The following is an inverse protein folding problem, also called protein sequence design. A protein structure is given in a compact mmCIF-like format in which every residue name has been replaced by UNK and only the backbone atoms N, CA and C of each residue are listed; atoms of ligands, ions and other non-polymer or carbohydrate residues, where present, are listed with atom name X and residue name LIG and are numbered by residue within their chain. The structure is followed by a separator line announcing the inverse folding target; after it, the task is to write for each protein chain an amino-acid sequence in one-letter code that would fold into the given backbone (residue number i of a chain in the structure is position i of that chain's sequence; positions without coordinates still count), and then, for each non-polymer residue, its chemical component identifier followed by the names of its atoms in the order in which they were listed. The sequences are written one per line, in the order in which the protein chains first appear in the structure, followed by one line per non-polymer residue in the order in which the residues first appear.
data_IF_449331201666
#
_entry.id   IF_449331201666
#
_cell.length_a   1.000
_cell.length_b   1.000
_cell.length_c   1.000
_cell.angle_alpha   90.00
_cell.angle_beta   90.00
_cell.angle_gamma   90.00
#
_symmetry.space_group_name_H-M   'P 1'
#
loop_
_entity.id
_entity.type
_entity.pdbx_description
1 polymer ?
#
# COMPACT_ATOMS: atom_id res chain seq x y z
N UNK A 1 -7.60 -0.01 -5.69
CA UNK A 1 -7.52 1.18 -4.51
C UNK A 1 -7.10 2.20 -5.52
N UNK A 2 -7.66 3.29 -4.61
CA UNK A 2 -7.97 5.06 -5.09
C UNK A 2 -7.25 5.98 -4.30
N UNK A 3 -6.86 6.75 -4.85
CA UNK A 3 -5.85 7.80 -4.05
C UNK A 3 -7.27 8.21 -3.12
N UNK A 4 -6.33 8.48 -1.84
CA UNK A 4 -7.11 8.04 -0.57
C UNK A 4 -7.17 7.52 0.53
N UNK A 5 -7.24 5.73 -0.31
CA UNK A 5 -7.32 4.88 0.61
C UNK A 5 -5.63 4.69 1.34
N UNK A 6 -6.14 4.13 2.87
CA UNK A 6 -5.92 4.71 4.25
C UNK A 6 -5.15 2.47 3.30
N UNK A 7 -3.72 1.86 3.50
CA UNK A 7 -3.48 0.77 4.01
C UNK A 7 -2.62 0.03 4.76
N UNK A 8 -2.56 -0.61 5.09
CA UNK A 8 -1.79 -1.32 6.26
C UNK A 8 -0.93 -2.52 5.48
N UNK A 9 0.17 -2.53 5.75
CA UNK A 9 0.88 -3.62 4.98
C UNK A 9 1.81 -3.91 6.13
N UNK A 10 2.08 -5.33 6.33
CA UNK A 10 2.53 -6.14 7.16
C UNK A 10 2.72 -7.36 6.43
N UNK A 11 4.32 -7.38 6.34
CA UNK A 11 4.44 -8.58 5.24
C UNK A 11 5.96 -8.84 5.22
N UNK A 12 6.60 -10.45 5.41
CA UNK A 12 7.98 -10.75 5.57
C UNK A 12 7.77 -11.52 4.13
N UNK A 13 9.18 -10.93 3.48
CA UNK A 13 9.50 -11.39 2.24
C UNK A 13 10.09 -12.87 2.10
N UNK A 14 10.61 -13.41 1.20
CA UNK A 14 11.27 -14.16 1.45
C UNK A 14 12.66 -14.25 1.73
N UNK A 15 13.11 -13.22 1.24
CA UNK A 15 14.26 -12.52 2.18
C UNK A 15 14.51 -12.44 3.37
N UNK A 16 13.55 -12.70 3.96
CA UNK A 16 13.33 -12.28 5.80
C UNK A 16 13.05 -10.30 6.21
N UNK A 17 13.25 -9.86 5.10
CA UNK A 17 12.25 -8.51 5.17
C UNK A 17 11.81 -8.79 5.59
N UNK A 18 11.28 -7.78 6.83
CA UNK A 18 9.68 -7.10 7.33
C UNK A 18 9.18 -5.91 6.83
N UNK A 19 8.18 -5.65 6.36
CA UNK A 19 7.47 -4.36 5.97
C UNK A 19 6.27 -3.99 6.86
N UNK A 20 6.41 -3.01 8.10
CA UNK A 20 4.99 -3.20 8.66
C UNK A 20 5.05 -1.10 8.42
N UNK A 21 4.40 -0.83 7.93
CA UNK A 21 3.71 0.09 8.10
C UNK A 21 2.42 0.79 7.64
N UNK A 22 1.52 1.87 7.99
CA UNK A 22 0.41 1.90 7.03
C UNK A 22 0.92 3.27 6.62
N UNK A 23 0.23 3.41 5.29
CA UNK A 23 0.36 4.67 4.71
C UNK A 23 -0.96 4.83 4.00
N UNK A 24 -1.40 6.26 3.60
CA UNK A 24 -2.45 6.58 2.31
C UNK A 24 -2.02 6.67 1.07
N UNK A 25 -2.83 6.83 0.09
CA UNK A 25 -1.69 6.58 -1.26
C UNK A 25 -2.52 7.78 -1.79
N UNK A 26 -1.32 8.83 -1.90
CA UNK A 26 -1.70 10.12 -2.32
C UNK A 26 -1.36 10.10 -3.76
N UNK A 27 -1.10 8.54 -4.97
CA UNK A 27 -0.86 9.23 -6.19
C UNK A 27 -0.63 7.83 -7.17
N UNK A 28 -1.11 7.93 -8.23
CA UNK A 28 -0.83 6.15 -8.77
C UNK A 28 -0.28 7.35 -10.43
N UNK A 29 1.08 6.32 -10.85
CA UNK A 29 1.90 6.84 -11.74
C UNK A 29 2.45 5.51 -12.46
N UNK A 30 1.38 5.06 -13.18
CA UNK A 30 1.53 4.01 -14.38
C UNK A 30 1.20 2.84 -12.98
N UNK A 31 2.50 2.06 -13.40
CA UNK A 31 2.84 1.29 -12.33
C UNK A 31 3.14 1.04 -11.15
N UNK A 32 3.42 2.64 -10.82
CA UNK A 32 4.00 2.99 -9.37
C UNK A 32 3.11 3.49 -8.69
N UNK A 33 3.11 3.21 -7.13
CA UNK A 33 2.11 3.77 -6.59
C UNK A 33 2.84 4.93 -5.37
N UNK A 34 2.36 6.30 -5.04
CA UNK A 34 2.73 6.86 -3.85
C UNK A 34 2.12 6.48 -3.01
N UNK A 35 2.84 6.66 -1.61
CA UNK A 35 2.08 6.33 -0.34
C UNK A 35 2.84 7.71 0.61
N UNK A 36 2.23 8.35 1.45
CA UNK A 36 2.49 9.12 2.54
C UNK A 36 2.86 8.00 3.54
N UNK A 37 3.69 7.90 4.22
CA UNK A 37 4.10 6.87 5.23
C UNK A 37 4.78 7.52 6.05
N UNK A 38 4.39 7.88 7.93
CA UNK A 38 5.22 8.35 8.61
C UNK A 38 6.04 9.82 7.80
N UNK A 39 4.78 10.14 7.60
CA UNK A 39 4.81 11.66 6.79
C UNK A 39 6.17 12.21 6.28
N UNK A 40 6.31 10.72 5.23
CA UNK A 40 7.34 10.83 4.25
C UNK A 40 6.51 10.31 3.26
N UNK A 41 6.85 11.01 1.76
CA UNK A 41 6.85 9.76 0.70
C UNK A 41 7.04 8.53 0.61
N UNK A 42 6.42 7.61 0.33
CA UNK A 42 7.51 6.38 -0.33
C UNK A 42 6.43 5.37 -1.50
N UNK A 43 7.50 5.13 -2.54
CA UNK A 43 6.91 4.68 -3.56
C UNK A 43 6.72 3.11 -3.96
N UNK A 44 6.36 2.34 -4.09
CA UNK A 44 5.74 0.89 -4.61
C UNK A 44 5.64 0.53 -5.50
N UNK A 45 6.10 -0.83 -6.45
CA UNK A 45 5.32 -0.77 -7.06
C UNK A 45 4.19 -1.55 -7.24
N UNK A 46 3.28 -1.22 -8.33
CA UNK A 46 1.93 -2.17 -8.12
C UNK A 46 2.47 -3.77 -7.79
N UNK A 47 2.95 -3.85 -8.67
CA UNK A 47 2.96 -5.43 -8.96
C UNK A 47 3.36 -6.13 -7.07
N UNK A 48 4.48 -5.58 -6.59
CA UNK A 48 5.02 -5.76 -5.15
C UNK A 48 3.76 -5.83 -4.05
N UNK A 49 2.44 -4.97 -4.31
CA UNK A 49 1.77 -4.71 -2.96
C UNK A 49 0.86 -5.68 -3.69
N UNK A 50 0.61 -6.33 -4.72
CA UNK A 50 -0.44 -7.27 -5.31
C UNK A 50 -0.03 -8.59 -4.81
N UNK A 51 1.48 -8.52 -4.76
CA UNK A 51 2.07 -10.08 -4.16
C UNK A 51 2.01 -9.91 -2.54
N UNK A 52 1.98 -8.86 -1.93
CA UNK A 52 2.12 -8.41 -0.91
C UNK A 52 0.24 -9.23 -0.25
N UNK A 53 -1.03 -8.09 -1.01
CA UNK A 53 -2.03 -8.44 -0.74
C UNK A 53 -2.39 -10.24 -0.95
N UNK A 54 -2.25 -10.40 -1.85
CA UNK A 54 -1.95 -11.84 -2.57
C UNK A 54 -1.71 -12.80 -1.10
N UNK A 55 -0.69 -12.39 -0.37
CA UNK A 55 -0.89 -13.28 0.70
C UNK A 55 -1.04 -12.92 1.88
N UNK A 56 -1.65 -12.01 1.82
CA UNK A 56 -2.63 -11.55 2.86
C UNK A 56 -1.81 -10.50 4.16
N UNK A 57 -1.06 -9.89 3.27
CA UNK A 57 -0.06 -8.80 3.77
C UNK A 57 -0.16 -7.35 3.92
N UNK A 58 -1.91 -7.26 3.38
CA UNK A 58 -2.09 -5.86 2.95
C UNK A 58 -3.44 -5.84 3.35
N UNK A 59 -3.79 -4.85 4.50
CA UNK A 59 -5.43 -4.57 3.88
C UNK A 59 -5.84 -3.13 4.44
N UNK A 60 -6.69 -2.91 3.21
CA UNK A 60 -7.38 -1.59 3.23
C UNK A 60 -8.24 -1.19 4.60
N UNK A 61 -7.77 -0.07 5.15
CA UNK A 61 -7.75 0.05 6.42
C UNK A 61 -9.29 1.11 5.96
N UNK A 62 -8.65 2.11 5.30
CA UNK A 62 -10.07 3.18 4.76
C UNK A 62 -10.41 3.49 3.49
N UNK A 63 -11.45 3.27 2.77
CA UNK A 63 -11.18 3.52 1.38
C UNK A 63 -12.37 4.60 0.98
N UNK A 64 -11.64 5.45 -0.02
CA UNK A 64 -12.52 6.42 -0.50
C UNK A 64 -13.51 5.80 -1.54
N UNK A 65 -14.13 5.25 -1.58
CA UNK A 65 -14.93 4.65 -2.14
C UNK A 65 -16.23 5.90 -2.30
N UNK A 66 -16.38 6.43 -3.19
CA UNK A 66 -17.44 7.28 -3.09
C UNK A 66 -18.54 6.80 -3.79
N UNK A 67 -18.81 5.99 -3.90
CA UNK A 67 -20.32 5.37 -3.99
C UNK A 67 -21.33 5.16 -3.21
N UNK A 68 -22.10 5.75 -3.26
CA UNK A 68 -22.84 6.36 -2.13
C UNK A 68 -24.64 6.26 -2.28
#
# INVERSE_FOLDING_TARGET
MKVGDVVKVDYVSSQGNHYDWVGMLMGIYGHKLEFMIDGKFDVWRMSDLDLIKERGGLTVLESKNENR
#
